data_IF_445638554036
#
_entry.id   IF_445638554036
#
_cell.length_a   1.000
_cell.length_b   1.000
_cell.length_c   1.000
_cell.angle_alpha   90.00
_cell.angle_beta   90.00
_cell.angle_gamma   90.00
#
_symmetry.space_group_name_H-M   'P 1'
#
loop_
_entity.id
_entity.type
_entity.pdbx_description
1 polymer ?
#
# COMPACT_ATOMS: atom_id res chain seq x y z
N UNK A 1 7.93 34.81 -8.39
CA UNK A 1 6.31 34.40 -7.27
C UNK A 1 6.03 33.10 -7.45
N UNK A 2 6.73 32.64 -7.51
CA UNK A 2 6.60 30.85 -7.60
C UNK A 2 6.61 29.90 -6.46
N UNK A 3 7.38 30.39 -5.25
CA UNK A 3 7.96 29.40 -4.09
C UNK A 3 6.96 29.18 -3.22
N UNK A 4 5.97 30.21 -2.93
CA UNK A 4 5.29 29.90 -2.13
C UNK A 4 3.46 29.23 -2.18
N UNK A 5 3.86 28.74 -3.61
CA UNK A 5 2.79 27.96 -4.18
C UNK A 5 2.81 26.69 -3.83
N UNK A 6 4.27 26.11 -4.59
CA UNK A 6 4.98 24.74 -4.20
C UNK A 6 4.99 24.25 -2.67
N UNK A 7 5.43 25.49 -1.85
CA UNK A 7 5.32 24.71 -0.25
C UNK A 7 4.07 25.03 0.27
N UNK A 8 2.74 25.18 -0.27
CA UNK A 8 1.52 25.04 -0.04
C UNK A 8 1.16 23.55 -0.48
N UNK A 9 1.44 23.67 -1.56
CA UNK A 9 0.86 22.41 -2.72
C UNK A 9 1.85 21.39 -1.46
N UNK A 10 2.75 21.28 -1.44
CA UNK A 10 3.82 20.33 -0.86
C UNK A 10 3.04 19.90 0.72
N UNK A 11 2.86 21.01 1.00
CA UNK A 11 1.68 20.92 2.75
C UNK A 11 0.71 19.71 2.57
N UNK A 12 -0.27 20.48 1.88
CA UNK A 12 -1.73 19.89 1.61
C UNK A 12 -1.05 18.50 1.05
N UNK A 13 -0.59 18.16 0.07
CA UNK A 13 0.04 16.37 -0.26
C UNK A 13 0.33 15.42 1.02
N UNK A 14 1.06 16.39 2.03
CA UNK A 14 1.65 15.59 2.84
C UNK A 14 0.42 14.98 3.78
N UNK A 15 -0.46 16.24 4.49
CA UNK A 15 -1.66 15.89 5.32
C UNK A 15 -2.33 14.88 4.52
N UNK A 16 -2.51 15.40 2.93
CA UNK A 16 -3.81 14.29 2.40
C UNK A 16 -3.07 12.83 2.81
N UNK A 17 -1.88 12.55 2.62
CA UNK A 17 -0.91 11.01 2.37
C UNK A 17 -0.98 10.64 3.69
N UNK A 18 -1.14 11.35 4.93
CA UNK A 18 -1.28 10.95 6.70
C UNK A 18 -2.19 10.76 6.76
N UNK A 19 -3.24 11.57 6.62
CA UNK A 19 -4.77 11.08 6.26
C UNK A 19 -5.17 9.53 5.92
N UNK A 20 -5.08 9.05 4.76
CA UNK A 20 -4.99 7.97 4.31
C UNK A 20 -4.10 6.69 4.99
N UNK A 21 -2.97 7.56 5.12
CA UNK A 21 -2.26 6.29 6.30
C UNK A 21 -3.14 5.92 7.24
N UNK A 22 -3.71 6.77 8.06
CA UNK A 22 -4.61 6.79 9.11
C UNK A 22 -5.75 5.92 8.95
N UNK A 23 -6.37 6.29 7.71
CA UNK A 23 -7.41 5.35 7.59
C UNK A 23 -6.92 4.16 7.00
N UNK A 24 -6.05 3.50 6.40
CA UNK A 24 -6.18 2.08 6.11
C UNK A 24 -5.45 1.43 7.63
N UNK A 25 -4.47 2.42 8.26
CA UNK A 25 -4.33 1.84 9.62
C UNK A 25 -5.29 1.11 10.20
N UNK A 26 -6.31 2.01 10.43
CA UNK A 26 -7.36 2.04 10.95
C UNK A 26 -8.51 0.74 10.59
N UNK A 27 -8.37 0.42 9.49
CA UNK A 27 -9.52 -0.39 8.84
C UNK A 27 -8.49 -1.98 9.07
N UNK A 28 -7.22 -1.46 8.57
CA UNK A 28 -6.39 -2.97 8.93
C UNK A 28 -7.02 -3.28 10.51
N UNK A 29 -6.64 -2.70 11.74
CA UNK A 29 -6.83 -2.54 13.07
C UNK A 29 -8.52 -3.42 12.87
N UNK A 30 -9.26 -3.02 12.49
CA UNK A 30 -10.63 -2.95 12.55
C UNK A 30 -11.10 -4.65 12.43
N UNK A 31 -10.12 -5.18 11.12
CA UNK A 31 -10.46 -6.08 10.00
C UNK A 31 -9.62 -7.13 11.61
N UNK A 32 -8.53 -7.22 12.11
CA UNK A 32 -7.78 -7.95 13.03
C UNK A 32 -8.46 -8.07 13.96
N UNK A 33 -9.30 -7.24 14.53
CA UNK A 33 -10.15 -7.13 16.07
C UNK A 33 -11.26 -8.23 15.66
N UNK A 34 -11.80 -8.24 14.23
CA UNK A 34 -13.16 -9.32 13.62
C UNK A 34 -12.27 -10.63 13.44
N UNK A 35 -11.19 -10.60 12.77
CA UNK A 35 -10.51 -11.96 12.75
C UNK A 35 -10.12 -12.55 14.11
N UNK A 36 -9.42 -12.15 15.32
CA UNK A 36 -9.42 -12.45 16.38
C UNK A 36 -11.03 -12.92 17.07
N UNK A 37 -11.94 -12.05 17.44
CA UNK A 37 -12.87 -12.30 17.48
C UNK A 37 -13.88 -13.72 17.01
N UNK A 38 -13.57 -13.81 16.00
CA UNK A 38 -13.93 -15.15 15.17
C UNK A 38 -13.34 -15.92 15.85
N UNK A 39 -11.60 -16.29 15.65
CA UNK A 39 -11.09 -17.08 15.81
C UNK A 39 -11.44 -17.50 17.56
N UNK A 40 -11.62 -16.30 18.46
CA UNK A 40 -11.65 -17.10 19.47
C UNK A 40 -13.14 -17.99 19.78
N UNK A 41 -14.22 -17.57 18.78
CA UNK A 41 -15.87 -17.85 19.21
C UNK A 41 -15.90 -18.93 18.63
N UNK A 42 -15.01 -19.75 17.87
CA UNK A 42 -14.77 -20.35 17.02
C UNK A 42 -13.70 -21.64 17.47
N UNK A 43 -12.79 -21.27 18.28
CA UNK A 43 -11.97 -22.06 19.91
C UNK A 43 -10.57 -22.38 18.25
N UNK A 44 -10.94 -22.06 17.29
CA UNK A 44 -9.77 -22.08 16.24
C UNK A 44 -8.46 -21.11 15.85
N UNK A 45 -7.89 -21.72 14.90
CA UNK A 45 -6.48 -20.76 14.68
C UNK A 45 -7.40 -19.61 14.20
N UNK A 46 -5.98 -17.92 14.36
CA UNK A 46 -6.52 -17.40 13.58
C UNK A 46 -6.76 -17.47 12.06
N UNK A 47 -7.60 -17.30 10.65
CA UNK A 47 -7.71 -17.87 9.54
C UNK A 47 -7.66 -16.90 8.70
N UNK A 48 -7.31 -16.85 7.29
CA UNK A 48 -7.63 -15.75 6.10
C UNK A 48 -7.46 -16.72 5.31
N UNK A 49 -8.84 -16.92 4.44
CA UNK A 49 -9.30 -17.42 3.05
C UNK A 49 -8.98 -19.14 3.02
N UNK A 50 -9.29 -19.26 4.35
CA UNK A 50 -9.00 -20.74 4.88
C UNK A 50 -8.11 -21.69 4.91
N UNK A 51 -6.42 -20.56 5.16
CA UNK A 51 -5.62 -21.11 5.41
C UNK A 51 -5.17 -20.13 7.15
N UNK A 52 -4.31 -20.72 8.22
CA UNK A 52 -4.07 -20.62 9.26
C UNK A 52 -3.17 -19.31 9.04
N UNK A 53 -2.80 -18.09 9.56
CA UNK A 53 -2.25 -16.93 9.24
C UNK A 53 -1.87 -16.64 10.95
N UNK A 54 -0.73 -16.27 10.97
CA UNK A 54 0.50 -15.13 11.81
C UNK A 54 0.33 -14.02 11.33
N UNK A 55 -0.15 -13.01 11.86
CA UNK A 55 0.04 -11.70 11.54
C UNK A 55 0.84 -10.89 12.70
N UNK A 56 2.10 -10.75 12.07
CA UNK A 56 3.29 -10.01 12.62
C UNK A 56 2.70 -8.63 12.51
N UNK A 57 2.31 -7.59 13.60
CA UNK A 57 1.63 -6.33 13.43
C UNK A 57 2.83 -5.48 13.45
N UNK A 58 3.81 -5.33 13.50
CA UNK A 58 5.13 -4.43 13.39
C UNK A 58 5.47 -4.67 12.28
N UNK A 59 5.25 -5.78 11.47
CA UNK A 59 5.61 -5.90 9.84
C UNK A 59 4.40 -5.34 9.61
N UNK A 60 3.26 -5.55 9.61
CA UNK A 60 2.62 -4.72 9.20
C UNK A 60 2.46 -3.12 8.94
N UNK A 61 2.51 -2.87 10.00
CA UNK A 61 2.91 -1.31 10.49
C UNK A 61 4.02 -1.12 9.23
N UNK A 62 5.18 -1.41 9.18
CA UNK A 62 6.01 -1.54 8.73
C UNK A 62 6.07 -1.56 6.97
N UNK A 63 4.83 -2.16 6.63
CA UNK A 63 4.53 -1.78 4.92
C UNK A 63 3.75 -0.95 4.92
N UNK A 64 2.68 -0.68 6.03
CA UNK A 64 2.06 0.93 5.70
C UNK A 64 2.76 1.94 5.88
N UNK A 65 3.92 2.38 6.11
CA UNK A 65 5.14 3.04 6.76
C UNK A 65 5.82 3.44 5.03
N UNK A 66 6.13 1.87 4.73
CA UNK A 66 6.98 2.17 3.26
C UNK A 66 6.27 2.58 2.08
N UNK A 67 4.84 2.03 2.04
CA UNK A 67 3.99 2.02 1.26
C UNK A 67 3.17 3.73 1.45
N UNK A 68 3.15 4.33 2.02
CA UNK A 68 3.35 5.42 2.32
C UNK A 68 3.85 6.67 1.86
N UNK A 69 5.59 5.94 2.11
CA UNK A 69 6.87 6.53 1.50
C UNK A 69 6.98 6.89 0.35
N UNK A 70 6.97 5.50 -0.37
CA UNK A 70 6.53 4.88 -1.72
C UNK A 70 5.88 6.72 -2.58
N UNK A 71 4.50 6.37 -2.34
CA UNK A 71 3.09 6.99 -2.89
C UNK A 71 3.94 8.19 -2.71
N UNK A 72 4.22 9.06 -1.41
CA UNK A 72 4.37 10.44 -1.13
C UNK A 72 5.60 10.89 -2.10
N UNK A 73 6.48 9.91 -2.40
CA UNK A 73 8.11 9.85 -3.79
C UNK A 73 7.31 9.82 -4.64
N UNK A 74 6.42 9.01 -5.54
CA UNK A 74 5.92 9.38 -6.39
C UNK A 74 5.01 10.97 -6.67
N UNK A 75 4.49 11.08 -5.71
CA UNK A 75 3.81 12.32 -5.90
C UNK A 75 4.85 13.70 -5.83
N UNK A 76 5.85 13.39 -5.12
CA UNK A 76 6.65 14.32 -5.13
C UNK A 76 7.65 14.71 -6.47
N UNK A 77 7.61 13.75 -7.02
CA UNK A 77 8.96 13.86 -8.43
C UNK A 77 7.73 13.12 -9.68
N UNK A 78 7.09 12.68 -9.66
CA UNK A 78 6.34 12.39 -10.65
C UNK A 78 4.94 13.01 -11.02
N UNK A 79 3.82 14.26 -10.24
CA UNK A 79 2.86 14.81 -10.01
C UNK A 79 2.46 15.06 -11.57
N UNK A 80 3.52 15.73 -12.34
CA UNK A 80 3.12 16.13 -13.89
C UNK A 80 3.08 15.10 -14.94
N UNK A 81 3.82 13.75 -14.45
CA UNK A 81 3.85 12.63 -15.10
C UNK A 81 2.52 12.26 -16.27
N UNK A 82 3.04 12.05 -17.19
CA UNK A 82 1.34 11.79 -18.34
C UNK A 82 0.83 10.00 -17.49
N UNK A 83 2.05 9.57 -17.41
CA UNK A 83 1.71 8.13 -17.04
C UNK A 83 2.93 7.58 -15.75
N UNK A 84 3.07 6.85 -14.60
CA UNK A 84 3.76 6.47 -13.67
C UNK A 84 3.69 4.81 -14.01
N UNK A 85 4.50 4.64 -14.25
CA UNK A 85 5.07 2.89 -14.65
C UNK A 85 5.67 2.51 -12.84
N UNK A 86 5.08 1.39 -11.81
CA UNK A 86 5.74 0.78 -10.87
C UNK A 86 5.73 -0.50 -10.99
N UNK A 87 6.74 -1.20 -10.61
CA UNK A 87 6.76 -2.46 -10.27
C UNK A 87 5.49 -2.79 -9.50
N UNK A 88 4.88 -3.48 -9.32
CA UNK A 88 3.70 -4.49 -8.54
C UNK A 88 4.72 -4.59 -7.43
N UNK A 89 4.34 -4.60 -6.28
CA UNK A 89 5.05 -5.29 -5.15
C UNK A 89 3.95 -6.26 -4.73
N UNK A 90 5.14 -7.54 -4.30
CA UNK A 90 4.97 -9.00 -4.05
C UNK A 90 3.83 -9.23 -2.28
N UNK A 91 2.51 -9.61 -3.00
CA UNK A 91 1.53 -9.89 -0.93
C UNK A 91 2.73 -10.82 -0.20
N UNK A 92 2.42 -9.63 0.61
CA UNK A 92 3.39 -10.56 1.68
C UNK A 92 3.06 -11.89 2.26
N UNK A 93 4.22 -13.09 2.09
CA UNK A 93 3.33 -14.42 2.68
C UNK A 93 2.64 -14.98 3.73
N UNK A 94 2.84 -13.84 4.63
CA UNK A 94 2.13 -13.69 6.11
C UNK A 94 1.23 -12.64 6.67
N UNK A 95 0.45 -12.18 5.40
CA UNK A 95 -0.20 -11.15 5.89
C UNK A 95 -1.58 -11.55 5.10
N UNK A 96 -3.09 -11.44 5.82
CA UNK A 96 -4.16 -11.75 4.59
C UNK A 96 -4.34 -11.09 3.73
N UNK A 97 -5.01 -11.56 2.42
CA UNK A 97 -5.02 -10.44 1.10
C UNK A 97 -5.79 -9.16 1.39
N UNK A 98 -6.22 -9.21 2.07
CA UNK A 98 -7.19 -7.84 2.89
C UNK A 98 -6.07 -6.76 2.70
N UNK A 99 -5.16 -7.28 3.44
CA UNK A 99 -4.29 -6.11 4.00
C UNK A 99 -3.12 -5.92 3.05
N UNK A 100 -3.07 -6.79 1.75
CA UNK A 100 -2.61 -6.86 0.48
C UNK A 100 -3.06 -5.31 -0.58
N UNK A 101 -4.80 -5.63 -0.32
CA UNK A 101 -5.26 -4.30 -0.82
C UNK A 101 -5.41 -2.72 -0.41
N UNK A 102 -5.29 -3.06 1.42
CA UNK A 102 -5.22 -1.53 1.66
C UNK A 102 -3.62 -1.08 1.49
N UNK A 103 -2.76 -1.98 1.07
CA UNK A 103 -1.47 -1.06 0.75
C UNK A 103 -1.51 -0.76 -0.64
N UNK A 104 -2.15 -1.58 -1.41
CA UNK A 104 -2.24 -1.12 -3.14
C UNK A 104 -3.07 -0.05 -2.91
N UNK A 105 -4.29 0.56 -2.35
CA UNK A 105 -5.08 1.08 -2.20
C UNK A 105 -4.31 2.76 -1.94
N UNK A 106 -3.72 2.84 -0.56
CA UNK A 106 -2.55 3.76 -0.39
C UNK A 106 -1.61 4.20 -1.18
N UNK A 107 -0.88 2.66 -2.21
CA UNK A 107 -0.26 3.15 -2.92
C UNK A 107 -0.39 4.03 -4.20
N UNK A 108 -1.67 3.72 -4.62
CA UNK A 108 -2.45 4.48 -5.83
C UNK A 108 -2.79 5.92 -5.69
N UNK A 109 -3.39 6.15 -4.17
CA UNK A 109 -3.93 7.33 -4.05
C UNK A 109 -3.16 8.56 -4.30
N UNK A 110 -4.06 9.75 -4.98
CA UNK A 110 -3.64 10.30 -5.60
C UNK A 110 -2.66 10.56 -6.90
N UNK A 111 -2.46 9.37 -7.43
CA UNK A 111 -1.56 8.83 -8.58
C UNK A 111 -3.14 8.71 -9.80
N UNK A 112 -3.27 9.41 -10.79
CA UNK A 112 -4.39 9.42 -11.87
C UNK A 112 -3.82 8.34 -12.67
N UNK A 113 -2.99 7.99 -13.31
CA UNK A 113 -2.33 7.31 -14.03
C UNK A 113 -1.39 6.87 -13.68
N UNK A 114 -1.89 5.59 -13.29
CA UNK A 114 -0.30 4.36 -12.78
C UNK A 114 -0.76 3.01 -13.41
N UNK A 115 0.34 2.57 -14.10
CA UNK A 115 0.32 1.33 -14.37
C UNK A 115 1.22 0.69 -13.60
N UNK A 116 0.96 -0.65 -12.90
CA UNK A 116 1.61 -1.31 -12.12
C UNK A 116 2.05 -3.17 -13.14
N UNK A 117 3.49 -2.69 -12.77
CA UNK A 117 4.04 -4.04 -14.37
C UNK A 117 4.47 -5.56 -12.97
N UNK A 118 4.61 -6.06 -13.06
CA UNK A 118 5.04 -7.52 -12.87
C UNK A 118 5.50 -8.44 -13.87
N UNK A 119 7.06 -8.42 -14.03
CA UNK A 119 7.83 -9.31 -15.15
C UNK A 119 7.34 -10.94 -14.76
N UNK A 120 7.03 -11.97 -15.03
CA UNK A 120 7.36 -13.22 -14.77
C UNK A 120 9.24 -13.56 -14.93
N UNK A 121 9.76 -14.14 -13.65
CA UNK A 121 10.80 -13.87 -13.91
C UNK A 121 12.16 -14.70 -15.19
N UNK A 122 11.47 -14.73 -16.18
CA UNK A 122 11.80 -15.68 -17.45
C UNK A 122 12.08 -14.71 -18.77
N UNK A 123 11.25 -13.43 -18.73
CA UNK A 123 11.40 -12.72 -19.56
C UNK A 123 12.60 -11.80 -20.09
N UNK A 124 13.16 -12.52 -20.89
CA UNK A 124 14.36 -11.68 -21.91
C UNK A 124 14.64 -11.12 -22.93
N UNK A 125 14.51 -9.24 -22.59
CA UNK A 125 14.71 -8.69 -23.68
C UNK A 125 15.95 -8.73 -24.75
N UNK A 126 15.69 -9.94 -25.70
CA UNK A 126 16.61 -9.58 -26.85
C UNK A 126 16.67 -8.25 -27.78
N UNK A 127 15.44 -7.38 -27.89
CA UNK A 127 15.62 -6.45 -28.53
C UNK A 127 15.08 -5.27 -28.05
N UNK A 128 15.31 -4.15 -27.63
CA UNK A 128 14.60 -2.84 -28.29
C UNK A 128 14.54 -1.92 -29.68
N UNK A 129 13.41 -1.89 -29.62
CA UNK A 129 12.83 -1.39 -31.07
C UNK A 129 12.70 0.21 -30.92
#
# INVERSE_FOLDING_TARGET
MKSWEAHVEGNVQQDDSVEAFTVAQQRIEAYLVEMKDRAQREGAPLMADGKPVVVNEQQVEKFLYTTLKLNSTILQYSRMAAVVLVSLPPPPVSHPPYFYMEYIDMLVENVPRLLMVRGYRRDVVTLFT
#
